data_IF_370888277513
#
_entry.id   IF_370888277513
#
_cell.length_a   1.000
_cell.length_b   1.000
_cell.length_c   1.000
_cell.angle_alpha   90.00
_cell.angle_beta   90.00
_cell.angle_gamma   90.00
#
_symmetry.space_group_name_H-M   'P 1'
#
loop_
_entity.id
_entity.type
_entity.pdbx_description
1 polymer ?
#
# COMPACT_ATOMS: atom_id res chain seq x y z
N UNK A 1 -3.42 12.18 -7.28
CA UNK A 1 -2.61 11.98 -6.84
C UNK A 1 -2.52 10.38 -6.36
N UNK A 2 -1.47 9.44 -6.56
CA UNK A 2 -0.39 8.34 -6.38
C UNK A 2 -0.49 7.93 -5.29
N UNK A 3 -0.67 6.77 -4.22
CA UNK A 3 -0.39 6.70 -2.91
C UNK A 3 1.46 5.90 -3.01
N UNK A 4 1.95 7.00 -1.92
CA UNK A 4 3.71 6.92 -1.84
C UNK A 4 4.41 5.85 -1.43
N UNK A 5 3.55 4.57 -0.70
CA UNK A 5 3.90 3.40 -0.07
C UNK A 5 5.40 3.10 0.60
N UNK A 6 5.78 4.37 0.76
CA UNK A 6 7.35 4.34 1.82
C UNK A 6 6.44 4.91 2.94
N UNK A 7 5.78 5.83 3.47
CA UNK A 7 5.20 6.46 4.23
C UNK A 7 5.17 5.47 4.91
N UNK A 8 4.08 5.42 6.76
CA UNK A 8 3.76 4.72 7.90
C UNK A 8 2.47 4.16 7.43
N UNK A 9 1.34 5.26 6.91
CA UNK A 9 0.19 4.84 6.92
C UNK A 9 0.25 4.00 5.41
N UNK A 10 1.27 3.99 4.39
CA UNK A 10 0.80 3.01 3.19
C UNK A 10 1.88 1.55 3.72
N UNK A 11 2.45 1.74 4.85
CA UNK A 11 2.75 0.14 4.92
C UNK A 11 2.00 -0.41 5.91
N UNK A 12 1.47 -0.02 6.94
CA UNK A 12 0.62 -0.32 7.86
C UNK A 12 -0.71 -0.78 6.80
N UNK A 13 -1.19 0.31 5.77
CA UNK A 13 -2.19 -0.43 5.01
C UNK A 13 -1.83 -1.53 3.80
N UNK A 14 -0.62 -1.66 3.46
CA UNK A 14 -0.09 -2.84 2.23
C UNK A 14 -0.16 -4.11 2.92
N UNK A 15 0.51 -4.13 5.12
CA UNK A 15 0.22 -5.03 5.73
C UNK A 15 -0.64 -5.71 5.67
N UNK A 16 -1.65 -4.94 6.48
CA UNK A 16 -3.13 -5.10 6.66
C UNK A 16 -3.76 -6.10 5.30
N UNK A 17 -3.75 -5.06 4.21
CA UNK A 17 -4.36 -5.91 2.95
C UNK A 17 -3.57 -7.35 2.53
N UNK A 18 -2.49 -7.51 2.98
CA UNK A 18 -1.38 -8.81 3.05
C UNK A 18 -2.15 -9.90 3.82
N UNK A 19 -2.29 -9.34 5.63
CA UNK A 19 -2.76 -10.26 6.51
C UNK A 19 -4.13 -10.81 5.78
N UNK A 20 -4.78 -9.66 5.03
CA UNK A 20 -6.13 -10.61 4.69
C UNK A 20 -6.19 -11.40 3.38
N UNK A 21 -5.02 -11.49 2.86
CA UNK A 21 -4.90 -12.30 1.76
C UNK A 21 -5.43 -11.96 0.63
N UNK A 22 -5.56 -10.18 0.34
CA UNK A 22 -5.94 -9.66 -0.57
C UNK A 22 -4.81 -8.72 -0.92
N UNK A 23 -5.31 -8.00 -2.28
CA UNK A 23 -4.38 -6.83 -2.76
C UNK A 23 -5.02 -5.80 -2.71
N UNK A 24 -4.19 -4.54 -2.91
CA UNK A 24 -4.82 -3.15 -2.05
C UNK A 24 -5.05 -2.63 -3.61
N UNK A 25 -6.27 -2.27 -3.68
CA UNK A 25 -7.18 -1.89 -4.82
C UNK A 25 -6.43 -0.40 -5.35
N UNK A 26 -6.01 0.05 -5.01
CA UNK A 26 -5.33 1.85 -5.38
C UNK A 26 -3.85 1.50 -5.79
N UNK A 27 -3.26 2.46 -7.00
CA UNK A 27 -2.13 2.60 -7.10
C UNK A 27 -1.04 3.35 -6.65
N UNK A 28 0.41 2.99 -6.21
CA UNK A 28 1.34 3.51 -6.15
C UNK A 28 2.16 4.02 -6.74
N UNK A 29 3.29 4.63 -6.31
CA UNK A 29 4.16 5.53 -6.70
C UNK A 29 4.87 4.22 -7.65
N UNK A 30 5.35 4.88 -9.15
CA UNK A 30 6.85 3.54 -9.67
C UNK A 30 7.74 3.33 -8.41
N UNK A 31 8.23 4.18 -7.97
CA UNK A 31 9.43 4.13 -6.95
C UNK A 31 9.06 3.81 -5.48
N UNK A 32 8.54 3.03 -4.98
CA UNK A 32 8.46 2.32 -3.69
C UNK A 32 9.72 1.45 -3.29
#
# INVERSE_FOLDING_TARGET
>A
DKACGRCISCKLRLKAFKELGMEDPIEYEKNI
#
